data_IF_554923601394
#
_entry.id   IF_554923601394
#
_cell.length_a   1.000
_cell.length_b   1.000
_cell.length_c   1.000
_cell.angle_alpha   90.00
_cell.angle_beta   90.00
_cell.angle_gamma   90.00
#
_symmetry.space_group_name_H-M   'P 1'
#
loop_
_entity.id
_entity.type
_entity.pdbx_description
1 polymer ?
#
# COMPACT_ATOMS: atom_id res chain seq x y z
N UNK A 1 -42.21 -24.23 -37.68
CA UNK A 1 -42.19 -25.27 -37.53
C UNK A 1 -41.10 -25.20 -35.93
N UNK A 2 -41.22 -24.25 -35.25
CA UNK A 2 -40.18 -24.17 -33.75
C UNK A 2 -41.12 -23.71 -33.12
N UNK A 3 -41.79 -24.87 -32.37
CA UNK A 3 -42.29 -24.51 -30.84
C UNK A 3 -42.51 -26.09 -30.36
N UNK A 4 -41.61 -27.00 -30.17
CA UNK A 4 -41.32 -27.88 -29.20
C UNK A 4 -41.06 -27.17 -27.88
N UNK A 5 -42.07 -26.85 -26.92
CA UNK A 5 -41.45 -25.60 -25.57
C UNK A 5 -40.71 -26.61 -25.11
N UNK A 6 -39.28 -25.95 -24.85
CA UNK A 6 -38.40 -26.24 -24.11
C UNK A 6 -38.92 -26.55 -22.88
N UNK A 7 -38.79 -27.55 -22.11
CA UNK A 7 -39.50 -27.96 -20.88
C UNK A 7 -38.96 -26.82 -20.16
N UNK A 8 -39.55 -26.48 -19.07
CA UNK A 8 -39.26 -25.62 -17.51
C UNK A 8 -37.97 -26.12 -17.07
N UNK A 9 -38.39 -27.82 -16.95
CA UNK A 9 -37.22 -27.99 -16.88
C UNK A 9 -36.25 -28.38 -16.83
N UNK A 10 -35.66 -28.64 -18.20
CA UNK A 10 -34.92 -28.68 -19.55
C UNK A 10 -34.07 -27.31 -19.20
N UNK A 11 -34.48 -26.22 -19.74
CA UNK A 11 -34.58 -24.65 -18.87
C UNK A 11 -33.68 -25.03 -18.07
N UNK A 12 -34.43 -25.57 -16.72
CA UNK A 12 -33.71 -25.29 -15.02
C UNK A 12 -32.74 -25.92 -15.11
N UNK A 13 -32.16 -27.18 -15.98
CA UNK A 13 -30.92 -27.96 -16.27
C UNK A 13 -30.11 -27.26 -16.63
N UNK A 14 -30.00 -26.00 -17.47
CA UNK A 14 -29.44 -25.14 -18.50
C UNK A 14 -28.50 -24.21 -17.45
N UNK A 15 -29.73 -23.68 -16.36
CA UNK A 15 -29.21 -22.45 -15.70
C UNK A 15 -28.49 -23.03 -14.76
N UNK A 16 -28.95 -24.50 -14.15
CA UNK A 16 -28.02 -24.84 -13.08
C UNK A 16 -26.55 -25.16 -13.78
N UNK A 17 -26.47 -25.95 -14.87
CA UNK A 17 -25.51 -26.41 -15.40
C UNK A 17 -24.52 -24.93 -15.72
N UNK A 18 -24.95 -23.97 -16.02
CA UNK A 18 -24.21 -22.24 -16.37
C UNK A 18 -23.49 -21.37 -14.70
N UNK A 19 -24.81 -21.86 -14.08
CA UNK A 19 -24.20 -21.33 -12.96
C UNK A 19 -23.06 -21.90 -12.18
N UNK A 20 -23.30 -23.73 -12.08
CA UNK A 20 -22.77 -24.64 -11.99
C UNK A 20 -21.11 -24.12 -12.35
N UNK A 21 -20.86 -23.67 -13.69
CA UNK A 21 -19.60 -23.49 -14.25
C UNK A 21 -19.07 -22.40 -13.98
N UNK A 22 -20.28 -21.38 -13.41
CA UNK A 22 -19.30 -19.78 -12.87
C UNK A 22 -19.23 -20.15 -11.50
N UNK A 23 -19.39 -20.71 -10.77
CA UNK A 23 -19.23 -20.91 -9.87
C UNK A 23 -17.54 -21.39 -9.39
N UNK A 24 -17.54 -22.39 -10.34
CA UNK A 24 -16.13 -23.35 -10.35
C UNK A 24 -15.06 -22.80 -11.11
N UNK A 25 -15.46 -21.49 -12.43
CA UNK A 25 -14.74 -20.72 -13.03
C UNK A 25 -14.19 -19.68 -12.01
N UNK A 26 -15.24 -19.45 -11.01
CA UNK A 26 -14.37 -18.27 -9.70
C UNK A 26 -13.97 -19.21 -8.77
N UNK A 27 -13.87 -20.22 -8.31
CA UNK A 27 -12.91 -21.11 -7.66
C UNK A 27 -11.25 -21.09 -8.36
N UNK A 28 -11.62 -21.76 -9.31
CA UNK A 28 -10.49 -21.84 -10.04
C UNK A 28 -9.88 -20.04 -9.91
N UNK A 29 -9.77 -19.18 -10.65
CA UNK A 29 -9.21 -18.15 -10.16
C UNK A 29 -9.31 -17.85 -9.10
N UNK A 30 -9.35 -18.16 -7.99
CA UNK A 30 -9.31 -17.60 -6.09
C UNK A 30 -7.94 -19.12 -6.53
N UNK A 31 -8.14 -19.77 -6.31
CA UNK A 31 -6.88 -20.76 -6.41
C UNK A 31 -5.45 -20.42 -6.83
N UNK A 32 -6.07 -19.75 -8.52
CA UNK A 32 -4.88 -19.05 -8.98
C UNK A 32 -4.22 -17.69 -8.39
N UNK A 33 -5.32 -16.99 -7.65
CA UNK A 33 -4.50 -15.83 -7.19
C UNK A 33 -4.48 -16.04 -5.61
N UNK A 34 -4.67 -16.91 -4.91
CA UNK A 34 -3.69 -17.61 -4.27
C UNK A 34 -2.71 -18.33 -3.85
N UNK A 35 -2.30 -19.23 -5.18
CA UNK A 35 -0.92 -19.69 -5.64
C UNK A 35 0.12 -18.26 -6.26
N UNK A 36 -0.71 -17.23 -6.87
CA UNK A 36 0.33 -16.64 -7.24
C UNK A 36 0.50 -15.57 -5.86
N UNK A 37 -0.04 -15.29 -4.60
CA UNK A 37 -0.35 -14.72 -3.38
C UNK A 37 0.96 -15.88 -2.52
N UNK A 38 0.74 -16.80 -2.60
CA UNK A 38 1.88 -17.77 -1.94
C UNK A 38 3.42 -17.73 -2.58
N UNK A 39 3.51 -17.78 -4.03
CA UNK A 39 4.61 -17.59 -4.83
C UNK A 39 5.48 -15.93 -4.70
N UNK A 40 4.50 -15.35 -4.91
CA UNK A 40 4.33 -13.63 -4.95
C UNK A 40 4.72 -12.81 -3.66
N UNK A 41 3.90 -13.25 -2.99
CA UNK A 41 3.85 -12.88 -1.02
C UNK A 41 5.03 -14.04 -0.37
N UNK A 42 5.76 -13.88 -0.60
CA UNK A 42 6.99 -14.06 0.53
C UNK A 42 6.72 -13.05 1.86
N UNK A 43 5.61 -12.91 2.20
CA UNK A 43 5.61 -11.86 3.79
C UNK A 43 6.13 -12.49 4.58
N UNK A 44 7.12 -11.50 4.93
CA UNK A 44 7.58 -11.72 6.15
C UNK A 44 7.06 -12.14 7.41
N UNK A 45 6.72 -13.24 8.43
CA UNK A 45 6.00 -13.16 9.29
C UNK A 45 5.65 -12.53 9.64
N UNK A 46 4.21 -12.21 9.76
CA UNK A 46 3.27 -11.61 11.13
C UNK A 46 3.73 -12.23 12.28
N UNK A 47 4.77 -11.84 12.41
CA UNK A 47 5.16 -12.25 14.17
C UNK A 47 3.25 -12.13 14.86
N UNK A 48 2.88 -12.70 15.72
CA UNK A 48 2.06 -12.31 16.50
C UNK A 48 3.07 -10.78 17.05
N UNK A 49 2.28 -9.90 17.56
CA UNK A 49 2.98 -8.99 18.43
C UNK A 49 3.11 -9.09 19.58
N UNK A 50 4.20 -10.29 20.28
CA UNK A 50 4.95 -10.06 21.59
C UNK A 50 5.72 -9.35 21.30
N UNK A 51 5.36 -7.82 22.14
CA UNK A 51 6.17 -7.08 22.67
C UNK A 51 7.33 -7.51 23.31
N UNK A 52 8.32 -7.79 22.38
CA UNK A 52 9.84 -8.15 22.61
C UNK A 52 10.32 -6.52 22.22
N UNK A 53 10.93 -5.77 23.12
CA UNK A 53 11.72 -4.86 23.71
C UNK A 53 12.91 -5.28 23.56
N UNK A 54 13.25 -5.50 22.01
CA UNK A 54 14.22 -5.12 21.58
C UNK A 54 14.85 -4.10 21.34
N UNK A 55 16.27 -3.25 21.87
CA UNK A 55 16.74 -2.11 21.88
C UNK A 55 16.92 -2.11 19.93
N UNK A 56 16.31 -1.33 19.91
CA UNK A 56 16.78 -0.07 18.34
C UNK A 56 17.89 0.51 19.13
N UNK A 57 18.90 0.81 18.38
CA UNK A 57 19.92 1.77 18.74
C UNK A 57 19.11 2.93 18.59
N UNK A 58 18.71 3.61 19.70
CA UNK A 58 17.91 4.72 20.14
C UNK A 58 19.29 5.72 19.98
N UNK A 59 19.21 6.05 18.41
CA UNK A 59 18.86 7.70 18.06
C UNK A 59 18.27 7.86 19.02
N UNK A 60 18.30 8.34 20.05
CA UNK A 60 17.79 9.62 20.70
C UNK A 60 16.75 10.45 19.85
N UNK A 61 15.95 10.86 19.22
CA UNK A 61 15.04 11.49 18.62
C UNK A 61 14.75 12.40 20.06
N UNK A 62 16.21 12.92 20.54
CA UNK A 62 16.02 13.63 21.68
C UNK A 62 14.96 14.94 21.47
N UNK A 63 13.60 14.99 22.43
CA UNK A 63 12.62 15.98 21.94
C UNK A 63 12.53 16.78 21.84
N UNK A 64 14.25 17.46 22.03
CA UNK A 64 14.68 18.53 21.66
C UNK A 64 14.62 18.97 20.22
N UNK A 65 14.42 17.97 19.04
CA UNK A 65 14.62 18.27 17.47
C UNK A 65 13.53 19.26 17.46
N UNK A 66 12.14 18.57 18.07
CA UNK A 66 10.81 18.59 17.28
C UNK A 66 10.54 19.72 16.91
N UNK A 67 11.36 21.16 18.11
CA UNK A 67 11.04 22.15 18.03
C UNK A 67 11.61 22.72 16.78
N UNK A 68 12.71 22.63 16.50
CA UNK A 68 13.54 22.28 15.20
C UNK A 68 12.99 21.85 14.30
N UNK A 69 12.41 21.12 14.20
CA UNK A 69 11.76 20.20 13.08
C UNK A 69 10.38 20.97 12.82
N UNK A 70 9.42 21.40 13.57
CA UNK A 70 8.42 22.41 13.53
C UNK A 70 8.69 23.32 12.91
N UNK A 71 9.77 24.28 13.05
CA UNK A 71 10.37 25.38 12.81
C UNK A 71 10.87 25.76 11.34
N UNK A 72 11.60 24.26 11.08
CA UNK A 72 12.25 23.88 9.80
C UNK A 72 11.24 24.05 8.31
N UNK A 73 10.47 23.09 9.04
CA UNK A 73 9.15 22.47 8.02
C UNK A 73 7.66 23.97 7.89
N UNK A 74 7.61 24.58 9.07
CA UNK A 74 6.71 25.62 8.85
C UNK A 74 7.30 26.62 7.94
N UNK A 75 8.55 26.93 7.69
CA UNK A 75 9.33 27.81 7.50
C UNK A 75 9.36 27.72 5.97
N UNK A 76 9.57 26.09 5.47
CA UNK A 76 9.70 25.49 3.79
C UNK A 76 8.32 25.96 3.38
N UNK A 77 7.53 25.79 4.06
CA UNK A 77 5.65 25.72 3.77
C UNK A 77 5.52 27.00 3.53
N UNK A 78 5.79 27.99 4.57
CA UNK A 78 5.55 29.53 4.32
C UNK A 78 6.10 29.82 3.34
N UNK A 79 7.71 29.27 2.90
CA UNK A 79 8.27 30.29 1.87
C UNK A 79 7.60 29.53 0.44
N UNK A 80 7.28 28.18 0.12
CA UNK A 80 6.51 27.01 -0.73
C UNK A 80 5.10 27.94 -1.09
N UNK A 81 4.26 28.30 -0.52
CA UNK A 81 2.88 29.05 -0.51
C UNK A 81 3.17 30.62 -0.57
N UNK A 82 4.03 31.12 -0.51
CA UNK A 82 4.30 32.91 -0.02
C UNK A 82 3.23 32.97 1.20
N UNK A 83 3.22 32.59 1.87
CA UNK A 83 2.75 32.94 3.25
C UNK A 83 3.15 32.76 4.20
N UNK A 84 2.54 33.71 5.84
CA UNK A 84 3.78 33.90 6.82
C UNK A 84 2.72 32.64 7.83
N UNK A 85 4.21 33.06 8.73
CA UNK A 85 3.94 31.83 9.63
C UNK A 85 2.86 31.90 10.48
N UNK A 86 2.29 33.06 11.01
CA UNK A 86 0.86 33.07 11.68
C UNK A 86 0.03 32.27 10.77
N UNK A 87 0.03 32.08 9.91
CA UNK A 87 -1.39 31.44 9.13
C UNK A 87 -1.33 29.75 9.20
N UNK A 88 -0.32 29.17 9.71
CA UNK A 88 0.63 28.03 9.27
C UNK A 88 -0.03 27.28 10.64
N UNK A 89 -0.84 26.52 10.81
CA UNK A 89 -1.09 25.25 12.58
C UNK A 89 -0.01 23.96 11.86
N UNK A 90 0.23 23.39 12.83
CA UNK A 90 1.00 22.35 12.60
C UNK A 90 0.29 21.06 13.75
N UNK A 91 -0.47 20.49 13.23
CA UNK A 91 -1.09 19.58 14.21
C UNK A 91 -0.31 18.33 14.65
N UNK A 92 0.14 17.35 13.62
CA UNK A 92 0.45 16.66 13.95
C UNK A 92 1.97 16.08 12.95
N UNK A 93 3.10 15.58 13.05
CA UNK A 93 4.73 15.30 12.28
C UNK A 93 4.16 13.60 12.31
N UNK A 94 4.51 12.82 11.15
CA UNK A 94 4.64 11.66 11.51
C UNK A 94 5.56 11.42 9.78
N UNK A 95 6.83 10.72 10.44
CA UNK A 95 7.54 10.32 9.43
C UNK A 95 6.65 9.01 8.46
N UNK A 96 6.57 9.28 7.22
CA UNK A 96 6.12 7.77 6.66
C UNK A 96 7.66 7.40 5.86
N UNK A 97 7.49 5.99 6.11
CA UNK A 97 8.65 5.26 5.67
C UNK A 97 9.38 5.67 4.08
N UNK A 98 10.47 5.58 4.13
CA UNK A 98 10.60 6.03 2.30
C UNK A 98 10.51 5.05 1.74
N UNK A 99 9.72 4.64 0.90
CA UNK A 99 9.15 3.81 -0.24
C UNK A 99 9.91 4.23 -1.72
N UNK A 100 11.01 5.03 -2.07
CA UNK A 100 12.04 4.81 -2.81
C UNK A 100 12.73 3.57 -3.14
N UNK A 101 12.91 2.81 -3.93
CA UNK A 101 13.99 1.53 -4.34
C UNK A 101 15.01 2.31 -4.20
N UNK A 102 16.21 1.47 -3.98
CA UNK A 102 17.49 1.70 -3.53
C UNK A 102 18.09 2.28 -5.00
N UNK A 103 17.73 1.82 -6.46
CA UNK A 103 18.11 2.76 -7.53
C UNK A 103 17.64 3.69 -7.85
N UNK A 104 16.91 4.03 -7.17
CA UNK A 104 15.79 5.53 -7.54
C UNK A 104 16.78 6.22 -6.32
N UNK A 105 16.93 5.78 -5.53
CA UNK A 105 17.90 6.75 -4.41
C UNK A 105 18.91 7.06 -5.13
N UNK A 106 20.06 6.22 -5.48
CA UNK A 106 21.09 6.43 -6.41
C UNK A 106 21.28 6.99 -7.71
N UNK A 107 20.02 7.16 -8.35
CA UNK A 107 19.86 7.81 -9.47
C UNK A 107 19.75 9.38 -8.98
N UNK A 108 19.11 9.78 -8.06
CA UNK A 108 18.99 11.27 -7.67
C UNK A 108 20.36 12.00 -7.07
N UNK A 109 21.43 10.63 -6.00
CA UNK A 109 22.44 11.17 -6.00
C UNK A 109 23.42 11.72 -6.98
N UNK A 110 23.37 10.67 -7.99
CA UNK A 110 24.29 10.94 -9.27
C UNK A 110 23.64 12.00 -10.12
N UNK A 111 22.71 12.30 -10.47
CA UNK A 111 21.98 13.87 -10.80
C UNK A 111 22.56 14.81 -10.16
N UNK A 112 22.74 15.01 -8.63
CA UNK A 112 22.95 15.78 -8.02
C UNK A 112 24.51 15.81 -7.94
N UNK A 113 25.05 15.18 -7.88
CA UNK A 113 26.67 14.96 -8.07
C UNK A 113 27.47 15.30 -9.45
N UNK A 114 26.24 14.51 -10.76
CA UNK A 114 26.34 15.12 -12.02
C UNK A 114 26.26 16.46 -12.20
N UNK A 115 26.08 17.22 -11.48
CA UNK A 115 25.46 18.59 -11.79
C UNK A 115 26.83 19.72 -11.27
N UNK A 116 28.11 18.77 -10.46
CA UNK A 116 29.15 19.66 -9.60
C UNK A 116 30.51 19.58 -10.97
#
# INVERSE_FOLDING_TARGET
MFGETISLGEGLIVTALGMSVTFVALIVLSLMLDLLRILFYKEPQKAPVQIVQQPVAEAEAEEDNMEELVAVITAAVAASLQTSTHNIIVQNILRVGDTTPTWGRAGRVEQMNSRF
#
